data_IF_181178060632
#
_entry.id   IF_181178060632
#
_cell.length_a   1.000
_cell.length_b   1.000
_cell.length_c   1.000
_cell.angle_alpha   90.00
_cell.angle_beta   90.00
_cell.angle_gamma   90.00
#
_symmetry.space_group_name_H-M   'P 1'
#
loop_
_entity.id
_entity.type
_entity.pdbx_description
1 polymer ?
#
# COMPACT_ATOMS: atom_id res chain seq x y z
N UNK A 1 23.16 -7.44 -12.58
CA UNK A 1 22.64 -8.66 -11.50
C UNK A 1 22.37 -7.38 -10.13
N UNK A 2 21.67 -6.76 -9.79
CA UNK A 2 21.38 -5.73 -8.53
C UNK A 2 20.09 -5.69 -8.17
N UNK A 3 19.16 -6.47 -8.90
CA UNK A 3 17.74 -6.47 -8.58
C UNK A 3 17.46 -7.10 -6.71
N UNK A 4 16.47 -6.63 -6.08
CA UNK A 4 16.18 -7.23 -4.89
C UNK A 4 14.52 -6.62 -4.40
N UNK A 5 13.64 -7.72 -4.00
CA UNK A 5 11.97 -7.55 -3.96
C UNK A 5 12.26 -7.63 -2.07
N UNK A 6 11.77 -6.30 -2.02
CA UNK A 6 11.32 -6.44 -0.17
C UNK A 6 9.85 -6.21 -0.31
N UNK A 7 9.41 -7.03 0.08
CA UNK A 7 7.61 -7.52 0.68
C UNK A 7 7.49 -7.30 1.85
N UNK A 8 6.43 -6.46 2.20
CA UNK A 8 6.58 -5.49 3.52
C UNK A 8 4.46 -5.97 3.58
N UNK A 9 4.57 -6.51 4.68
CA UNK A 9 3.29 -6.57 5.17
C UNK A 9 2.49 -5.34 6.09
N UNK A 10 1.77 -4.41 5.61
CA UNK A 10 1.37 -3.88 6.07
C UNK A 10 0.47 -3.95 7.07
N UNK A 11 0.84 -4.69 8.40
CA UNK A 11 -0.15 -5.09 9.59
C UNK A 11 0.15 -4.69 10.98
N UNK A 12 -0.87 -4.06 10.97
CA UNK A 12 -0.56 -3.17 13.51
C UNK A 12 -0.40 -4.85 14.09
N UNK A 13 -1.17 -6.24 13.71
CA UNK A 13 -1.22 -7.24 14.42
C UNK A 13 0.26 -7.92 14.32
N UNK A 14 1.06 -7.19 13.84
CA UNK A 14 2.53 -7.89 13.52
C UNK A 14 2.89 -9.43 13.25
N UNK A 15 3.64 -10.20 14.05
CA UNK A 15 4.01 -11.10 14.02
C UNK A 15 3.12 -12.58 13.78
N UNK A 16 2.00 -11.91 14.65
CA UNK A 16 0.95 -13.27 14.89
C UNK A 16 0.26 -13.00 14.16
N UNK A 17 -0.14 -11.61 13.00
CA UNK A 17 -1.21 -11.24 12.21
C UNK A 17 -0.35 -11.78 11.11
N UNK A 18 0.81 -11.49 10.52
CA UNK A 18 1.64 -11.95 9.11
C UNK A 18 2.19 -12.88 8.91
N UNK A 19 2.97 -13.55 10.07
CA UNK A 19 3.99 -14.17 10.11
C UNK A 19 3.96 -15.71 9.47
N UNK A 20 2.50 -15.91 9.37
CA UNK A 20 2.17 -17.46 9.40
C UNK A 20 2.13 -17.45 7.57
N UNK A 21 1.75 -16.56 6.75
CA UNK A 21 2.10 -15.78 5.83
C UNK A 21 3.49 -16.00 4.82
N UNK A 22 4.21 -15.24 5.74
CA UNK A 22 5.70 -15.40 5.37
C UNK A 22 6.19 -16.94 5.27
N UNK A 23 5.81 -17.71 6.57
CA UNK A 23 6.39 -19.13 6.87
C UNK A 23 6.09 -19.95 5.20
N UNK A 24 4.63 -19.63 5.35
CA UNK A 24 3.70 -20.57 4.70
C UNK A 24 4.37 -20.04 2.80
N UNK A 25 4.94 -19.12 2.89
CA UNK A 25 5.27 -18.43 1.24
C UNK A 25 6.22 -18.97 0.82
N UNK A 26 7.39 -19.23 1.31
CA UNK A 26 8.71 -19.73 1.54
C UNK A 26 9.93 -19.05 1.12
N UNK A 27 9.55 -17.69 1.16
CA UNK A 27 10.30 -16.34 0.49
C UNK A 27 11.32 -16.35 0.45
N UNK A 28 12.48 -16.12 -0.74
CA UNK A 28 13.75 -16.23 -0.82
C UNK A 28 14.39 -14.60 -0.84
N UNK A 29 13.53 -13.83 -1.02
CA UNK A 29 13.71 -12.77 -1.10
C UNK A 29 13.42 -11.27 0.28
N UNK A 30 13.95 -10.67 0.47
CA UNK A 30 13.71 -10.12 1.99
C UNK A 30 12.20 -9.99 2.51
N UNK A 31 12.20 -9.75 3.45
CA UNK A 31 10.31 -10.13 3.81
C UNK A 31 10.34 -9.24 5.61
N UNK A 32 9.36 -8.24 5.37
CA UNK A 32 8.96 -7.05 6.86
C UNK A 32 8.09 -6.83 6.94
N UNK A 33 7.80 -6.49 8.38
CA UNK A 33 6.45 -6.72 8.86
C UNK A 33 6.05 -4.92 9.59
N UNK A 34 5.49 -4.55 8.06
CA UNK A 34 5.54 -2.66 9.30
C UNK A 34 4.41 -2.64 9.98
N UNK A 35 4.56 -3.17 11.10
CA UNK A 35 3.41 -2.87 12.81
C UNK A 35 3.34 -1.58 12.91
N UNK A 36 4.39 -0.80 12.37
CA UNK A 36 3.92 0.75 12.60
C UNK A 36 3.69 1.36 11.73
N UNK A 37 3.26 1.17 10.16
CA UNK A 37 2.52 1.84 9.33
C UNK A 37 3.80 2.73 9.11
N UNK A 38 5.55 2.23 9.30
CA UNK A 38 6.36 3.49 9.21
C UNK A 38 6.63 3.69 7.61
N UNK A 39 6.54 2.21 6.78
CA UNK A 39 6.71 2.46 5.21
C UNK A 39 5.77 3.11 4.84
N UNK A 40 4.72 2.42 4.89
CA UNK A 40 3.29 2.94 4.47
C UNK A 40 3.33 4.76 4.45
N UNK A 41 3.67 5.21 5.64
CA UNK A 41 3.84 6.36 5.76
C UNK A 41 4.94 7.15 5.35
N UNK A 42 5.95 6.36 5.32
CA UNK A 42 7.32 7.32 4.45
C UNK A 42 6.68 7.07 2.91
N UNK A 43 6.27 6.45 2.12
CA UNK A 43 6.49 6.22 0.84
C UNK A 43 4.70 7.00 0.47
N UNK A 44 3.98 7.50 1.25
CA UNK A 44 2.94 7.59 0.85
C UNK A 44 1.48 6.28 0.73
N UNK A 45 1.30 5.31 1.07
CA UNK A 45 0.71 4.32 0.67
C UNK A 45 -0.60 4.31 0.99
N UNK A 46 -1.45 4.33 0.67
CA UNK A 46 -3.00 4.32 1.12
C UNK A 46 -4.00 3.01 0.84
N UNK A 47 -3.06 2.50 0.16
CA UNK A 47 -4.41 1.10 0.63
C UNK A 47 -2.91 -0.15 -0.27
N UNK A 48 -3.43 -1.57 -0.27
CA UNK A 48 -2.74 -2.57 -0.34
C UNK A 48 -3.33 -3.46 -1.84
N UNK A 49 -2.07 -3.99 -2.12
CA UNK A 49 -1.18 -4.28 -2.43
C UNK A 49 -0.68 -2.78 -3.32
N UNK A 50 0.49 -2.47 -2.57
CA UNK A 50 1.12 -0.97 -3.67
C UNK A 50 2.95 -1.23 -3.79
N UNK A 51 3.19 -0.71 -4.89
CA UNK A 51 4.72 -1.46 -5.09
C UNK A 51 5.47 0.04 -5.38
N UNK A 52 6.63 0.74 -5.04
CA UNK A 52 7.14 1.46 -5.08
C UNK A 52 9.10 1.14 -5.95
N UNK A 53 8.95 1.72 -6.99
CA UNK A 53 10.34 1.14 -7.43
C UNK A 53 11.31 2.13 -6.83
N UNK A 54 13.03 1.63 -6.58
CA UNK A 54 14.07 2.37 -6.19
C UNK A 54 15.30 1.99 -6.98
N UNK A 55 15.68 3.44 -7.86
CA UNK A 55 16.96 2.61 -8.63
C UNK A 55 18.18 2.62 -7.40
N UNK A 56 19.60 2.42 -8.14
CA UNK A 56 20.58 1.98 -7.28
C UNK A 56 20.98 3.33 -6.39
N UNK A 57 20.99 4.77 -6.94
CA UNK A 57 21.10 5.91 -6.12
C UNK A 57 20.31 6.38 -4.87
N UNK A 58 19.18 5.19 -4.81
CA UNK A 58 17.91 5.17 -3.85
C UNK A 58 17.38 6.44 -4.52
N UNK A 59 16.70 6.58 -5.91
CA UNK A 59 15.51 7.34 -5.99
C UNK A 59 15.00 6.74 -6.48
N UNK A 60 13.27 7.32 -6.14
CA UNK A 60 12.03 6.51 -6.53
C UNK A 60 11.90 6.94 -8.14
N UNK A 61 11.76 5.75 -8.72
CA UNK A 61 11.66 5.73 -10.41
C UNK A 61 10.21 5.64 -11.06
N UNK A 62 9.34 4.83 -9.76
CA UNK A 62 7.67 4.54 -9.62
C UNK A 62 7.59 4.82 -8.17
N UNK A 63 6.60 6.30 -8.20
CA UNK A 63 5.98 6.18 -6.29
C UNK A 63 4.54 4.80 -6.44
N UNK A 64 4.31 5.11 -5.03
CA UNK A 64 2.84 3.70 -5.12
C UNK A 64 2.30 3.68 -5.62
N UNK A 65 2.28 2.63 -6.39
CA UNK A 65 0.97 2.21 -7.61
C UNK A 65 0.24 0.83 -6.92
N UNK A 66 -0.48 0.47 -7.59
CA UNK A 66 -1.28 -0.84 -7.14
C UNK A 66 -0.23 -1.77 -7.89
N UNK A 67 0.40 -2.78 -7.10
CA UNK A 67 1.04 -3.92 -7.59
C UNK A 67 0.35 -5.53 -6.89
N UNK A 68 -0.19 -5.99 -7.78
CA UNK A 68 -0.89 -7.01 -8.09
C UNK A 68 0.45 -8.04 -9.25
N UNK A 69 0.59 -9.23 -9.11
CA UNK A 69 1.32 -9.73 -9.35
C UNK A 69 0.91 -10.79 -10.54
N UNK A 70 -0.56 -10.52 -10.88
CA UNK A 70 -1.34 -11.12 -11.75
C UNK A 70 -2.48 -10.72 -12.32
N UNK A 71 -3.20 -10.70 -13.30
CA UNK A 71 -4.43 -10.23 -13.37
C UNK A 71 -5.75 -10.05 -11.85
N UNK A 72 -5.96 -9.44 -12.01
CA UNK A 72 -7.11 -9.39 -10.57
C UNK A 72 -8.25 -8.71 -11.18
N UNK A 73 -9.62 -9.14 -10.62
CA UNK A 73 -10.55 -8.24 -11.01
C UNK A 73 -11.66 -8.37 -9.55
N UNK A 74 -11.92 -7.14 -9.22
CA UNK A 74 -12.59 -6.81 -8.49
C UNK A 74 -13.38 -5.92 -7.93
N UNK A 75 -14.22 -6.28 -8.26
CA UNK A 75 -16.02 -5.75 -7.77
C UNK A 75 -15.98 -5.10 -9.44
N UNK A 76 -15.60 -5.38 -9.78
CA UNK A 76 -15.77 -5.35 -11.55
C UNK A 76 -15.11 -4.14 -12.29
N UNK A 77 -14.02 -3.79 -11.59
CA UNK A 77 -12.62 -3.59 -11.74
C UNK A 77 -11.64 -4.25 -11.83
N UNK A 78 -11.24 -4.40 -13.72
CA UNK A 78 -9.98 -5.09 -13.61
C UNK A 78 -8.67 -4.27 -13.31
N UNK A 79 -7.60 -4.93 -12.62
CA UNK A 79 -6.23 -4.77 -13.08
C UNK A 79 -5.67 -5.65 -13.04
N UNK A 80 -4.65 -4.88 -14.02
CA UNK A 80 -3.69 -5.65 -15.26
C UNK A 80 -2.21 -5.66 -14.57
N UNK A 81 -2.65 -6.88 -13.70
CA UNK A 81 -1.34 -7.17 -12.44
C UNK A 81 -0.41 -7.68 -13.34
N UNK A 82 -0.67 -8.90 -14.69
CA UNK A 82 0.49 -8.93 -15.65
C UNK A 82 1.62 -7.65 -16.54
N UNK A 83 0.52 -6.95 -16.22
CA UNK A 83 1.38 -5.69 -17.17
C UNK A 83 2.15 -4.63 -16.03
N UNK A 84 1.91 -4.80 -15.04
CA UNK A 84 2.89 -4.59 -14.01
C UNK A 84 4.23 -5.39 -13.65
N UNK A 85 3.78 -6.62 -13.53
CA UNK A 85 5.44 -7.63 -13.67
C UNK A 85 6.02 -7.40 -14.88
N UNK A 86 5.36 -7.17 -16.05
CA UNK A 86 6.16 -6.81 -17.49
C UNK A 86 7.12 -5.61 -17.51
N UNK A 87 6.22 -4.70 -17.15
CA UNK A 87 7.06 -3.42 -16.75
C UNK A 87 8.33 -3.40 -15.65
N UNK A 88 7.67 -4.30 -14.68
CA UNK A 88 9.30 -4.40 -13.77
C UNK A 88 10.34 -4.92 -13.98
N UNK A 89 9.72 -6.24 -15.20
CA UNK A 89 10.86 -6.84 -15.89
C UNK A 89 11.57 -6.38 -16.59
N UNK A 90 10.93 -5.45 -17.75
CA UNK A 90 11.70 -4.79 -18.23
C UNK A 90 13.06 -3.52 -18.07
N UNK A 91 12.34 -2.61 -16.83
CA UNK A 91 13.18 -2.00 -15.71
C UNK A 91 14.19 -3.10 -15.33
N UNK A 92 13.68 -3.97 -14.52
CA UNK A 92 14.88 -4.70 -14.35
C UNK A 92 16.24 -4.98 -15.37
N UNK A 93 15.84 -5.59 -16.48
CA UNK A 93 16.81 -5.64 -17.57
C UNK A 93 17.06 -3.95 -17.79
N UNK A 94 16.67 -2.74 -17.83
CA UNK A 94 16.78 -1.69 -18.77
C UNK A 94 17.56 -0.87 -17.64
N UNK A 95 17.50 -0.87 -16.64
CA UNK A 95 17.36 0.18 -15.49
C UNK A 95 16.67 1.57 -15.83
N UNK A 96 18.31 2.74 -15.64
CA UNK A 96 17.30 4.16 -16.57
C UNK A 96 16.77 3.88 -17.61
N UNK A 97 17.33 3.42 -18.79
CA UNK A 97 16.76 3.33 -20.11
C UNK A 97 15.28 2.02 -20.38
N UNK A 98 14.67 1.85 -19.05
CA UNK A 98 13.24 1.32 -19.14
C UNK A 98 12.16 2.39 -19.73
N UNK A 99 11.62 1.97 -20.69
CA UNK A 99 10.63 3.30 -20.74
C UNK A 99 9.73 3.17 -19.42
N UNK A 100 9.55 2.25 -18.81
CA UNK A 100 8.67 2.45 -17.53
C UNK A 100 9.09 3.31 -15.95
N UNK A 101 10.14 3.79 -15.83
CA UNK A 101 11.17 4.08 -15.64
C UNK A 101 10.52 5.77 -15.39
N UNK A 102 10.15 6.38 -14.81
CA UNK A 102 9.48 7.57 -14.29
C UNK A 102 11.18 8.68 -14.58
N UNK A 103 10.82 9.93 -14.98
CA UNK A 103 12.15 10.87 -15.26
C UNK A 103 11.78 11.01 -13.64
N UNK A 104 12.74 11.94 -12.86
CA UNK A 104 12.25 12.34 -11.36
C UNK A 104 11.68 13.53 -11.35
N UNK A 105 10.92 14.68 -12.38
CA UNK A 105 9.98 15.35 -12.88
C UNK A 105 8.58 14.53 -12.57
N UNK A 106 8.40 13.82 -12.79
CA UNK A 106 7.09 13.19 -13.25
C UNK A 106 7.02 12.81 -11.91
N UNK A 107 7.96 11.89 -11.23
CA UNK A 107 7.96 11.02 -9.90
C UNK A 107 7.37 12.34 -8.61
N UNK A 108 7.90 13.79 -9.10
CA UNK A 108 7.50 14.93 -8.15
C UNK A 108 5.69 15.14 -8.04
N UNK A 109 5.87 15.24 -9.70
CA UNK A 109 4.27 15.52 -10.12
C UNK A 109 3.31 14.78 -9.90
N UNK A 110 4.05 12.86 -9.19
CA UNK A 110 3.01 12.08 -8.99
C UNK A 110 2.64 12.08 -7.49
N UNK A 111 3.75 12.78 -7.01
CA UNK A 111 4.13 12.26 -5.40
C UNK A 111 2.86 13.32 -5.20
N UNK A 112 3.58 14.67 -5.86
CA UNK A 112 2.71 15.87 -5.43
C UNK A 112 2.64 16.81 -3.97
N UNK A 113 2.02 17.58 -3.61
CA UNK A 113 2.46 17.78 -2.20
C UNK A 113 1.68 16.99 -0.98
N UNK A 114 2.49 17.03 -0.03
CA UNK A 114 1.86 15.63 1.50
C UNK A 114 1.04 16.56 1.78
N UNK A 115 -0.41 17.18 2.28
CA UNK A 115 -0.73 17.66 2.98
C UNK A 115 -1.01 17.23 4.42
N UNK A 116 -0.49 18.52 5.19
CA UNK A 116 -0.60 18.25 6.66
C UNK A 116 -1.03 17.41 7.46
N UNK A 117 -2.39 17.54 6.67
CA UNK A 117 -3.38 16.09 7.72
C UNK A 117 -3.13 15.15 7.48
N UNK A 118 -2.25 14.54 6.84
CA UNK A 118 -1.51 13.40 6.34
C UNK A 118 -0.59 13.11 7.83
N UNK A 119 -0.13 14.01 7.79
CA UNK A 119 0.85 13.49 8.83
C UNK A 119 0.34 13.55 10.24
N UNK A 120 -0.84 14.69 10.64
CA UNK A 120 -1.44 14.35 11.84
C UNK A 120 -2.39 13.25 11.58
N UNK A 121 -2.81 12.31 10.47
CA UNK A 121 -3.31 11.59 10.80
C UNK A 121 -2.11 9.86 10.61
N UNK A 122 -1.30 10.25 10.78
CA UNK A 122 0.08 8.93 11.24
C UNK A 122 0.27 9.37 12.33
N UNK A 123 -0.01 10.34 12.81
CA UNK A 123 0.20 10.91 14.71
C UNK A 123 -0.52 10.57 15.03
N UNK A 124 -2.13 10.39 14.97
CA UNK A 124 -2.83 10.09 15.39
C UNK A 124 -2.88 8.59 15.19
N UNK A 125 -2.88 7.52 14.42
CA UNK A 125 -2.80 6.30 13.55
C UNK A 125 -1.88 5.99 14.91
N UNK A 126 -0.64 6.39 15.07
CA UNK A 126 0.16 6.26 16.24
C UNK A 126 0.02 5.94 17.64
N UNK A 127 -0.56 7.04 18.13
CA UNK A 127 -0.75 7.16 19.12
C UNK A 127 -2.04 6.17 19.72
N UNK A 128 -2.81 6.22 18.98
CA UNK A 128 -3.58 5.00 18.99
C UNK A 128 -3.40 3.47 18.42
N UNK A 129 -2.94 3.40 18.52
CA UNK A 129 -2.26 2.12 18.26
C UNK A 129 -1.44 1.93 19.54
N UNK A 130 -0.44 2.73 19.82
CA UNK A 130 0.55 2.40 21.34
C UNK A 130 -0.84 2.64 22.90
N UNK A 131 -2.18 2.85 22.64
CA UNK A 131 -2.85 2.93 23.45
C UNK A 131 -4.05 1.99 23.48
N UNK A 132 -4.11 1.39 22.20
CA UNK A 132 -4.60 -0.44 22.01
C UNK A 132 -3.91 -1.26 22.82
N UNK A 133 -2.45 -1.17 21.95
CA UNK A 133 -1.52 -2.37 23.02
C UNK A 133 -1.54 -1.97 24.55
N UNK A 134 -1.62 -1.18 25.25
CA UNK A 134 -2.06 -0.89 26.73
C UNK A 134 -3.19 -1.26 26.93
N UNK A 135 -4.25 -1.41 26.53
CA UNK A 135 -6.03 -1.73 26.51
C UNK A 135 -6.48 -0.46 27.16
N UNK A 136 -6.09 0.66 26.33
CA UNK A 136 -6.65 2.02 26.56
C UNK A 136 -8.06 2.21 25.25
N UNK A 137 -8.42 1.11 24.63
CA UNK A 137 -9.11 1.28 24.16
C UNK A 137 -10.58 2.25 23.49
N UNK A 138 -10.62 3.07 24.59
CA UNK A 138 -11.42 4.54 24.78
C UNK A 138 -10.88 5.13 24.08
N UNK A 139 -9.97 5.96 24.70
CA UNK A 139 -8.62 6.32 24.40
C UNK A 139 -8.02 6.55 22.50
N UNK A 140 -8.01 5.42 22.24
CA UNK A 140 -7.35 4.69 21.13
C UNK A 140 -8.55 5.01 20.08
N UNK A 141 -10.00 4.63 20.30
CA UNK A 141 -11.46 4.85 19.34
C UNK A 141 -11.09 5.96 19.64
N UNK A 142 -11.07 6.94 20.03
CA UNK A 142 -10.87 8.11 19.59
C UNK A 142 -10.28 9.03 18.78
N UNK A 143 -8.65 8.19 18.82
CA UNK A 143 -7.59 8.38 17.62
C UNK A 143 -7.60 7.84 16.50
N UNK A 144 -8.12 6.89 16.46
CA UNK A 144 -8.34 6.04 15.33
C UNK A 144 -9.97 6.88 14.40
N UNK A 145 -10.94 7.76 14.89
CA UNK A 145 -11.57 8.23 14.28
C UNK A 145 -10.77 9.18 14.18
N UNK A 146 -10.05 10.06 14.71
CA UNK A 146 -9.55 11.31 14.48
C UNK A 146 -8.44 11.18 12.89
N UNK A 147 -7.72 9.73 12.96
CA UNK A 147 -7.15 9.20 11.97
C UNK A 147 -7.25 9.00 10.72
N UNK A 148 -8.59 8.73 10.57
CA UNK A 148 -9.41 8.80 9.77
C UNK A 148 -10.11 9.78 9.12
N UNK A 149 -10.56 10.44 9.95
CA UNK A 149 -11.23 12.01 9.31
C UNK A 149 -9.86 12.35 9.29
N UNK A 150 -8.75 12.63 8.93
CA UNK A 150 -7.77 13.57 8.86
C UNK A 150 -7.18 12.92 7.42
N UNK A 151 -7.32 11.65 7.13
CA UNK A 151 -7.13 11.02 5.74
C UNK A 151 -8.23 9.86 5.37
N UNK A 152 -9.16 10.58 4.92
CA UNK A 152 -10.18 9.54 4.68
C UNK A 152 -9.58 8.90 3.45
N UNK A 153 -9.37 9.63 2.88
CA UNK A 153 -8.97 8.24 1.42
C UNK A 153 -7.49 6.96 2.01
N UNK A 154 -7.14 6.91 3.01
CA UNK A 154 -6.79 5.78 3.16
C UNK A 154 -7.29 4.48 4.02
N UNK A 155 -7.50 3.54 3.09
CA UNK A 155 -8.19 2.34 3.20
C UNK A 155 -7.21 1.34 3.94
N UNK A 156 -5.64 1.66 4.28
CA UNK A 156 -4.58 1.21 5.14
C UNK A 156 -5.34 1.42 6.66
N UNK A 157 -5.09 2.73 6.66
CA UNK A 157 -5.55 3.72 8.17
C UNK A 157 -7.00 3.09 8.91
N UNK A 158 -8.19 3.24 8.11
CA UNK A 158 -9.28 2.72 8.34
C UNK A 158 -9.13 1.07 8.42
N UNK A 159 -8.66 0.50 7.55
CA UNK A 159 -8.72 -1.40 8.25
C UNK A 159 -7.83 -2.03 9.47
N UNK A 160 -7.07 -0.86 9.78
CA UNK A 160 -6.57 -1.23 11.16
C UNK A 160 -7.09 -0.79 12.18
N UNK A 161 -7.29 0.43 12.29
CA UNK A 161 -8.75 0.82 12.98
C UNK A 161 -9.63 -0.22 13.52
N UNK A 162 -10.20 -1.04 12.58
CA UNK A 162 -10.70 -2.41 12.74
C UNK A 162 -10.11 -3.47 13.19
N UNK A 163 -8.79 -3.65 13.61
CA UNK A 163 -8.24 -5.09 13.53
C UNK A 163 -9.26 -6.08 14.48
N UNK A 164 -9.72 -5.51 16.02
CA UNK A 164 -10.47 -5.50 16.99
C UNK A 164 -12.08 -6.10 16.41
N UNK A 165 -12.60 -5.93 15.49
CA UNK A 165 -13.88 -6.55 15.09
C UNK A 165 -13.56 -7.85 14.55
N UNK A 166 -14.88 -8.40 14.47
CA UNK A 166 -15.13 -9.57 13.99
C UNK A 166 -14.77 -9.25 12.16
N UNK A 167 -14.79 -10.60 11.55
CA UNK A 167 -14.61 -10.30 9.51
C UNK A 167 -15.96 -10.18 9.40
N UNK A 168 -17.09 -10.22 9.94
CA UNK A 168 -18.70 -9.77 9.64
C UNK A 168 -18.28 -8.35 9.54
N UNK A 169 -18.31 -7.75 10.83
CA UNK A 169 -18.27 -6.40 11.10
C UNK A 169 -17.03 -5.27 10.00
N UNK A 170 -15.91 -5.68 9.82
CA UNK A 170 -15.05 -5.09 8.95
C UNK A 170 -15.71 -5.22 7.72
N UNK A 171 -16.16 -6.58 7.16
CA UNK A 171 -16.61 -6.55 5.89
C UNK A 171 -17.68 -5.57 6.09
N UNK A 172 -18.49 -5.53 6.26
CA UNK A 172 -19.54 -4.27 6.90
C UNK A 172 -19.27 -2.84 6.27
N UNK A 173 -18.22 -2.49 7.33
CA UNK A 173 -17.68 -1.52 7.04
C UNK A 173 -16.79 -1.17 6.11
N UNK A 174 -16.29 -2.24 5.67
CA UNK A 174 -15.61 -2.01 3.92
C UNK A 174 -16.10 -1.83 3.12
N UNK A 175 -17.46 -2.60 2.95
CA UNK A 175 -18.15 -2.67 1.99
C UNK A 175 -19.25 -1.38 2.15
N UNK A 176 -19.05 -0.32 2.72
CA UNK A 176 -19.82 1.10 3.34
C UNK A 176 -18.96 2.22 3.05
N UNK A 177 -17.69 1.99 3.10
CA UNK A 177 -16.40 2.91 2.59
C UNK A 177 -16.32 2.85 1.19
N UNK A 178 -16.39 1.46 0.37
CA UNK A 178 -16.40 1.27 -0.67
C UNK A 178 -17.22 1.48 -1.84
N UNK A 179 -18.71 1.92 -1.33
CA UNK A 179 -19.82 2.31 -1.52
C UNK A 179 -20.00 3.82 -1.66
N UNK A 180 -19.12 4.24 -0.73
CA UNK A 180 -19.21 5.98 -0.55
C UNK A 180 -18.11 6.16 -1.46
N UNK A 181 -17.12 5.31 -1.97
CA UNK A 181 -16.26 5.80 -3.54
C UNK A 181 -17.60 6.50 -4.72
N UNK A 182 -18.36 6.32 -4.44
CA UNK A 182 -19.17 6.98 -5.15
C UNK A 182 -18.66 6.82 -6.95
N UNK A 183 -18.29 5.73 -7.61
CA UNK A 183 -17.61 5.54 -8.71
C UNK A 183 -16.66 5.40 -9.12
N UNK A 184 -15.83 6.45 -7.64
CA UNK A 184 -14.14 6.48 -8.05
C UNK A 184 -13.54 5.45 -7.74
N UNK A 185 -12.35 5.21 -8.42
CA UNK A 185 -11.76 3.57 -8.72
C UNK A 185 -11.26 3.20 -7.56
N UNK A 186 -10.96 2.02 -6.90
CA UNK A 186 -10.53 1.60 -5.79
C UNK A 186 -8.84 1.43 -5.44
N UNK A 187 -8.31 1.74 -6.49
CA UNK A 187 -6.94 1.74 -7.05
C UNK A 187 -7.04 2.82 -8.12
N UNK A 188 -6.19 3.43 -7.94
CA UNK A 188 -5.59 4.42 -8.92
C UNK A 188 -5.37 3.18 -10.16
N UNK A 189 -5.85 4.03 -11.48
CA UNK A 189 -5.34 2.88 -12.82
C UNK A 189 -3.90 3.26 -12.96
N UNK A 190 -2.99 1.83 -13.37
CA UNK A 190 -1.71 2.18 -13.66
C UNK A 190 -1.43 2.79 -15.05
N UNK A 191 -0.18 3.34 -14.82
CA UNK A 191 0.01 4.30 -16.07
C UNK A 191 1.17 3.67 -16.73
N UNK A 192 0.88 2.65 -17.57
CA UNK A 192 1.93 1.83 -17.94
C UNK A 192 1.61 1.56 -19.43
N UNK A 193 2.38 2.82 -20.45
CA UNK A 193 2.11 2.58 -21.86
C UNK A 193 2.80 1.77 -22.52
N UNK A 194 1.78 0.92 -23.20
CA UNK A 194 1.87 -0.11 -23.99
C UNK A 194 2.65 -1.08 -23.75
N UNK A 195 2.69 -1.61 -22.11
CA UNK A 195 2.65 -3.00 -21.18
C UNK A 195 2.81 -4.28 -22.17
N UNK A 196 3.44 -4.84 -23.03
CA UNK A 196 3.20 -6.50 -23.62
C UNK A 196 2.10 -7.08 -22.37
N UNK A 197 1.54 -7.58 -22.91
CA UNK A 197 0.72 -8.62 -21.85
C UNK A 197 1.90 -10.14 -21.13
N UNK A 198 1.84 -10.31 -20.09
CA UNK A 198 2.47 -11.22 -19.52
C UNK A 198 3.28 -12.43 -20.39
N UNK A 199 4.32 -12.58 -20.54
CA UNK A 199 5.00 -13.41 -20.72
C UNK A 199 4.86 -14.91 -20.03
N UNK A 200 4.19 -15.49 -20.09
CA UNK A 200 4.23 -17.35 -19.49
C UNK A 200 5.99 -17.65 -18.60
#
# INVERSE_FOLDING_TARGET
MGFELVAVAEDAGGELAAGRYYDAAGATFTTLIDARHTVSALYGMVNVPTGVWIDEAGRIVRPGEVAFSRDFSFLSEAIPGSAYVAALRDWVTNGADSRFALPQRAVAEALGDRPQAADFAIAHFGLALALHERGDEKLAGEHWRRAQELHPASWSIHRQAWVSLTEDERRALWMEKYEALDGAPYYAPLDLPDAPPAGD
#
